data_IF_054622924207
#
_entry.id   IF_054622924207
#
_cell.length_a   1.000
_cell.length_b   1.000
_cell.length_c   1.000
_cell.angle_alpha   90.00
_cell.angle_beta   90.00
_cell.angle_gamma   90.00
#
_symmetry.space_group_name_H-M   'P 1'
#
loop_
_entity.id
_entity.type
_entity.pdbx_description
1 polymer ?
#
# COMPACT_ATOMS: atom_id res chain seq x y z
N UNK A 1 -11.10 22.11 7.71
CA UNK A 1 -11.21 22.54 6.65
C UNK A 1 -10.09 22.34 6.18
N UNK A 2 -9.16 21.77 5.47
CA UNK A 2 -7.73 22.70 4.46
C UNK A 2 -7.94 23.03 3.05
N UNK A 3 -10.05 22.91 3.05
CA UNK A 3 -10.38 23.36 1.24
C UNK A 3 -10.56 24.93 1.57
N UNK A 4 -9.72 25.46 2.04
CA UNK A 4 -10.28 27.49 2.17
C UNK A 4 -9.31 28.08 1.85
N UNK A 5 -9.83 29.23 1.44
CA UNK A 5 -8.38 30.22 0.55
C UNK A 5 -7.18 30.81 1.66
N UNK A 6 -8.14 31.13 2.99
CA UNK A 6 -7.30 30.60 3.91
C UNK A 6 -7.70 29.96 5.28
N UNK A 7 -6.56 29.73 5.78
CA UNK A 7 -6.55 28.60 6.80
C UNK A 7 -5.82 29.44 8.36
N UNK A 8 -5.90 29.28 9.42
CA UNK A 8 -5.15 29.49 10.54
C UNK A 8 -4.54 28.84 10.95
N UNK A 9 -2.99 29.01 10.69
CA UNK A 9 -2.01 28.25 11.41
C UNK A 9 -1.35 28.27 13.15
N UNK A 10 -1.79 27.38 14.23
CA UNK A 10 -1.39 27.68 15.78
C UNK A 10 0.10 28.03 15.60
N UNK A 11 -0.10 28.22 16.49
CA UNK A 11 2.20 29.05 16.80
C UNK A 11 2.76 27.57 17.15
N UNK A 12 2.02 26.45 17.51
CA UNK A 12 2.54 24.78 17.63
C UNK A 12 2.61 24.38 16.49
N UNK A 13 2.15 24.55 15.72
CA UNK A 13 2.89 23.94 14.19
C UNK A 13 3.99 24.90 13.86
N UNK A 14 4.07 26.02 14.04
CA UNK A 14 4.88 26.64 13.27
C UNK A 14 6.32 26.97 14.48
N UNK A 15 5.78 26.33 15.38
CA UNK A 15 7.35 26.38 16.36
C UNK A 15 8.05 24.88 16.29
N UNK A 16 7.15 23.54 15.94
CA UNK A 16 7.32 22.23 15.69
C UNK A 16 7.64 22.52 14.13
N UNK A 17 8.22 23.49 13.27
CA UNK A 17 8.77 23.56 11.95
C UNK A 17 7.26 22.21 11.14
N UNK A 18 6.41 22.39 11.55
CA UNK A 18 5.63 21.42 10.58
C UNK A 18 4.66 22.09 9.51
N UNK A 19 5.49 23.22 9.11
CA UNK A 19 4.65 23.78 8.06
C UNK A 19 5.83 23.61 7.07
N UNK A 20 5.10 23.25 5.84
CA UNK A 20 6.19 22.58 4.99
C UNK A 20 5.95 23.61 3.43
N UNK A 21 6.96 24.14 2.67
CA UNK A 21 6.86 25.25 1.21
C UNK A 21 6.36 23.83 0.58
N UNK A 22 5.69 24.22 -0.31
CA UNK A 22 5.45 23.54 -1.56
C UNK A 22 5.35 24.30 -2.40
N UNK A 23 6.35 24.14 -3.76
CA UNK A 23 6.79 25.00 -4.57
C UNK A 23 6.89 23.56 -5.88
N UNK A 24 5.98 23.01 -6.17
CA UNK A 24 5.10 22.43 -7.46
C UNK A 24 4.75 22.63 -8.61
N UNK A 25 4.43 22.47 -9.39
CA UNK A 25 4.01 23.33 -10.62
C UNK A 25 2.22 23.03 -10.12
N UNK A 26 1.62 22.18 -9.60
CA UNK A 26 0.09 22.03 -9.28
C UNK A 26 -0.46 22.16 -7.59
N UNK A 27 -1.24 22.86 -7.30
CA UNK A 27 -2.20 22.46 -6.09
C UNK A 27 -2.43 21.14 -6.25
N UNK A 28 -3.00 20.43 -7.00
CA UNK A 28 -3.34 18.85 -7.23
C UNK A 28 -2.10 17.92 -6.84
N UNK A 29 -1.46 18.68 -7.20
CA UNK A 29 -0.20 17.68 -6.60
C UNK A 29 0.22 17.86 -5.52
N UNK A 30 0.53 19.14 -4.82
CA UNK A 30 0.37 19.26 -3.45
C UNK A 30 -0.65 18.40 -2.73
N UNK A 31 -2.03 18.48 -3.44
CA UNK A 31 -2.90 17.57 -2.50
C UNK A 31 -2.56 16.26 -2.16
N UNK A 32 -1.64 15.81 -2.68
CA UNK A 32 -1.76 14.24 -2.88
C UNK A 32 -0.31 13.98 -2.07
N UNK A 33 0.41 15.19 -1.98
CA UNK A 33 1.51 14.98 -0.68
C UNK A 33 1.33 13.90 0.81
N UNK A 34 -0.08 14.84 1.80
CA UNK A 34 -0.31 13.80 3.14
C UNK A 34 -0.87 12.49 2.65
N UNK A 35 -1.86 12.10 2.06
CA UNK A 35 -2.45 11.02 1.44
C UNK A 35 -0.56 9.87 0.95
N UNK A 36 -0.10 10.49 0.44
CA UNK A 36 1.46 9.78 -0.04
C UNK A 36 2.19 9.36 1.22
N UNK A 37 2.11 10.44 1.99
CA UNK A 37 2.89 10.26 3.17
C UNK A 37 2.34 9.49 3.77
N UNK A 38 0.84 9.26 4.08
CA UNK A 38 0.39 8.13 4.90
C UNK A 38 0.74 6.36 4.23
N UNK A 39 0.43 6.69 3.28
CA UNK A 39 1.22 5.04 2.08
C UNK A 39 2.36 4.90 2.91
N UNK A 40 3.29 5.95 2.36
CA UNK A 40 4.70 5.72 2.99
C UNK A 40 5.69 5.39 4.22
N UNK A 41 4.53 5.93 5.23
CA UNK A 41 4.01 5.47 6.42
C UNK A 41 3.93 4.23 6.79
N UNK A 42 2.91 3.60 6.00
CA UNK A 42 2.36 2.35 6.40
C UNK A 42 3.54 1.40 5.79
N UNK A 43 3.93 1.47 4.85
CA UNK A 43 4.76 1.01 3.81
C UNK A 43 6.36 0.54 5.09
N UNK A 44 7.11 1.79 5.44
CA UNK A 44 7.95 2.09 6.48
C UNK A 44 7.75 1.44 7.49
N UNK A 45 6.15 1.00 8.16
CA UNK A 45 6.30 0.77 9.59
C UNK A 45 5.64 -1.33 9.35
N UNK A 46 6.01 -1.44 8.18
CA UNK A 46 5.80 -3.20 8.46
C UNK A 46 7.18 -3.64 8.77
N UNK A 47 7.65 -4.69 9.14
CA UNK A 47 8.75 -4.81 9.70
C UNK A 47 9.09 -6.40 9.96
N UNK A 48 10.03 -6.80 9.00
CA UNK A 48 10.65 -8.32 9.00
C UNK A 48 11.81 -8.75 9.51
N UNK A 49 11.57 -10.07 10.42
CA UNK A 49 12.94 -10.64 11.29
C UNK A 49 13.90 -11.20 9.93
N UNK A 50 15.25 -10.57 10.17
CA UNK A 50 16.59 -10.92 9.56
C UNK A 50 16.93 -12.77 9.97
N UNK A 51 17.17 -13.34 8.81
CA UNK A 51 17.27 -14.35 9.18
C UNK A 51 18.68 -15.31 9.93
N UNK A 52 18.50 -15.65 11.16
CA UNK A 52 19.31 -16.46 12.14
C UNK A 52 19.08 -15.45 13.29
N UNK A 53 18.53 -14.16 13.14
CA UNK A 53 18.28 -13.39 14.40
C UNK A 53 17.31 -12.61 14.52
N UNK A 54 17.31 -11.81 16.10
CA UNK A 54 16.22 -10.97 16.53
C UNK A 54 16.14 -9.73 16.25
N UNK A 55 17.21 -9.32 15.07
CA UNK A 55 17.24 -8.25 14.60
C UNK A 55 15.39 -7.77 13.43
N UNK A 56 14.92 -6.73 13.70
CA UNK A 56 14.11 -6.15 12.46
C UNK A 56 14.42 -5.31 11.93
N UNK A 57 14.46 -6.14 10.00
CA UNK A 57 14.50 -5.23 8.99
C UNK A 57 13.27 -4.35 9.03
N UNK A 58 12.68 -2.54 9.67
CA UNK A 58 11.77 -1.75 8.58
C UNK A 58 11.43 -2.15 7.15
N UNK A 59 9.93 -1.88 6.72
CA UNK A 59 9.73 -1.65 5.46
C UNK A 59 8.90 -3.22 5.12
N UNK A 60 8.40 -3.16 3.75
CA UNK A 60 8.09 -4.58 3.59
C UNK A 60 9.33 -5.48 3.07
N UNK A 61 9.10 -6.44 2.72
CA UNK A 61 10.00 -7.98 2.43
C UNK A 61 10.70 -7.29 0.63
N UNK A 62 11.86 -7.12 0.86
CA UNK A 62 12.37 -6.96 -0.75
C UNK A 62 11.91 -8.23 -1.19
N UNK A 63 11.89 -8.20 -2.50
CA UNK A 63 11.48 -9.16 -3.50
C UNK A 63 10.63 -9.93 -3.02
N UNK A 64 9.09 -9.71 -2.08
CA UNK A 64 8.57 -10.63 -1.54
C UNK A 64 7.17 -10.51 -1.73
N UNK A 65 6.14 -10.89 -1.00
CA UNK A 65 4.78 -10.93 -1.75
C UNK A 65 4.10 -10.10 -1.29
N UNK A 66 3.24 -9.08 -2.41
CA UNK A 66 2.48 -8.10 -1.25
C UNK A 66 1.52 -8.16 -1.83
N UNK A 67 0.37 -8.04 -1.09
CA UNK A 67 -0.98 -7.67 -0.82
C UNK A 67 -2.01 -6.84 -0.97
N UNK A 68 -2.48 -6.04 -1.79
CA UNK A 68 -2.93 -4.82 -1.33
C UNK A 68 -4.80 -4.99 -1.54
N UNK A 69 -5.55 -5.22 -0.63
CA UNK A 69 -6.87 -5.25 -0.62
C UNK A 69 -7.61 -3.81 -0.56
N UNK A 70 -8.84 -3.41 -1.65
CA UNK A 70 -9.42 -2.26 -1.70
C UNK A 70 -8.23 -1.54 -2.35
N UNK A 71 -7.70 -1.74 -3.38
CA UNK A 71 -6.22 -1.24 -4.00
C UNK A 71 -6.67 -0.42 -4.90
N UNK A 72 -7.65 0.20 -5.72
CA UNK A 72 -7.73 0.62 -6.92
C UNK A 72 -8.81 1.93 -6.62
N UNK A 73 -8.94 2.44 -5.08
CA UNK A 73 -9.00 3.69 -4.59
C UNK A 73 -8.15 4.83 -3.97
N UNK A 74 -8.27 6.16 -4.51
CA UNK A 74 -6.76 7.11 -3.62
C UNK A 74 -5.29 6.24 -2.96
N UNK A 75 -6.26 6.04 -2.03
CA UNK A 75 -4.50 5.62 -1.22
C UNK A 75 -4.25 4.05 -1.84
N UNK A 76 -4.65 3.22 -2.03
CA UNK A 76 -4.80 1.76 -2.84
C UNK A 76 -3.61 2.40 -4.67
N UNK A 77 -4.10 3.20 -5.29
CA UNK A 77 -3.20 3.31 -6.33
C UNK A 77 -2.03 3.73 -5.84
N UNK A 78 -2.05 4.94 -5.05
CA UNK A 78 -0.49 5.49 -4.50
C UNK A 78 0.51 4.55 -3.88
N UNK A 79 -0.64 3.39 -3.26
CA UNK A 79 0.18 2.27 -2.78
C UNK A 79 0.88 1.71 -3.81
N UNK A 80 0.37 1.51 -4.87
CA UNK A 80 0.80 0.60 -6.06
C UNK A 80 2.08 1.09 -6.66
N UNK A 81 1.77 2.68 -6.74
CA UNK A 81 2.75 3.30 -7.32
C UNK A 81 4.29 3.14 -6.32
N UNK A 82 4.28 3.72 -4.84
CA UNK A 82 5.22 3.43 -3.84
C UNK A 82 5.48 1.61 -4.16
N UNK A 83 4.61 0.67 -4.49
CA UNK A 83 5.25 -0.82 -4.13
C UNK A 83 6.04 -0.85 -5.60
N UNK A 84 5.98 -0.14 -6.73
CA UNK A 84 6.48 -0.24 -8.24
C UNK A 84 7.61 0.48 -7.91
N UNK A 85 7.94 1.76 -7.47
CA UNK A 85 9.29 3.40 -7.95
C UNK A 85 9.27 3.21 -6.59
N UNK A 86 9.12 2.68 -5.35
CA UNK A 86 10.00 3.16 -4.10
C UNK A 86 11.42 2.36 -4.18
N UNK A 87 11.92 2.53 -2.87
CA UNK A 87 13.23 2.43 -2.53
C UNK A 87 13.14 0.44 -2.87
N UNK A 88 12.11 -0.27 -2.30
CA UNK A 88 11.97 -1.27 -1.82
C UNK A 88 11.06 -2.21 -2.82
N UNK A 89 10.74 -3.06 -3.97
CA UNK A 89 9.77 -3.54 -4.41
C UNK A 89 9.82 -4.98 -4.18
N UNK A 90 8.26 -5.40 -4.60
CA UNK A 90 7.77 -6.86 -3.71
C UNK A 90 7.93 -7.51 -5.40
N UNK A 91 8.48 -8.98 -5.29
CA UNK A 91 8.77 -9.63 -6.66
C UNK A 91 6.87 -10.16 -6.95
N UNK A 92 6.28 -10.09 -6.03
CA UNK A 92 4.58 -10.46 -6.59
C UNK A 92 3.80 -9.27 -5.73
N UNK A 93 3.24 -8.86 -6.81
CA UNK A 93 2.20 -7.70 -5.67
C UNK A 93 0.31 -8.28 -6.13
N UNK A 94 -0.08 -8.59 -5.93
CA UNK A 94 -1.74 -8.39 -5.65
C UNK A 94 -2.72 -7.71 -5.37
N UNK A 95 -3.51 -7.48 -5.91
CA UNK A 95 -4.36 -6.14 -5.99
C UNK A 95 -5.92 -6.57 -6.03
N UNK A 96 -6.46 -6.08 -4.98
CA UNK A 96 -8.34 -6.63 -4.77
C UNK A 96 -8.95 -5.23 -5.06
N UNK A 97 -10.02 -5.70 -5.89
CA UNK A 97 -11.16 -4.19 -5.58
C UNK A 97 -12.74 -5.09 -6.48
N UNK A 98 -13.83 -4.61 -5.50
CA UNK A 98 -14.90 -4.62 -5.82
C UNK A 98 -15.37 -4.11 -7.63
N UNK A 99 -14.74 -3.07 -7.93
CA UNK A 99 -14.98 -2.14 -9.48
C UNK A 99 -13.76 -2.66 -10.38
N UNK A 100 -14.55 -3.06 -11.19
CA UNK A 100 -13.89 -3.88 -12.67
C UNK A 100 -13.29 -2.57 -13.58
N UNK A 101 -13.96 -1.25 -13.35
CA UNK A 101 -13.45 -0.39 -14.65
C UNK A 101 -12.77 0.25 -13.68
N UNK A 102 -12.04 -0.12 -12.46
CA UNK A 102 -11.21 0.88 -11.41
C UNK A 102 -9.89 -0.28 -11.45
N UNK A 103 -10.42 -1.31 -11.76
CA UNK A 103 -9.20 -2.41 -11.75
C UNK A 103 -8.19 -2.18 -13.28
N UNK A 104 -9.41 -2.31 -14.41
CA UNK A 104 -8.90 -2.50 -16.23
C UNK A 104 -8.53 -0.64 -15.88
N UNK A 105 -8.83 0.08 -15.57
CA UNK A 105 -8.29 1.41 -15.09
C UNK A 105 -6.41 1.44 -14.30
N UNK A 106 -6.44 0.68 -12.85
CA UNK A 106 -5.27 0.71 -12.74
C UNK A 106 -4.32 -0.25 -13.19
N UNK A 107 -4.76 -1.65 -13.98
CA UNK A 107 -3.88 -2.52 -15.11
C UNK A 107 -3.64 -1.66 -16.06
N UNK A 108 -3.86 -0.69 -16.78
CA UNK A 108 -3.32 0.10 -18.11
C UNK A 108 -2.14 0.95 -17.19
N UNK A 109 -2.43 1.28 -15.90
CA UNK A 109 -1.44 2.63 -15.52
C UNK A 109 0.07 1.97 -15.12
N UNK A 110 -0.73 0.91 -14.40
CA UNK A 110 0.34 0.31 -13.42
C UNK A 110 0.71 -1.42 -14.42
N UNK A 111 1.28 -1.86 -15.18
CA UNK A 111 1.66 -3.13 -15.94
C UNK A 111 2.49 -3.29 -15.11
N UNK A 112 2.83 -4.77 -15.24
CA UNK A 112 3.99 -5.51 -14.51
C UNK A 112 5.44 -5.10 -15.06
N UNK A 113 6.39 -4.90 -14.01
CA UNK A 113 7.42 -4.70 -14.29
C UNK A 113 8.70 -5.87 -14.52
N UNK A 114 9.35 -5.75 -14.77
CA UNK A 114 10.73 -6.78 -15.27
C UNK A 114 10.94 -7.27 -13.60
N UNK A 115 10.79 -6.56 -12.76
CA UNK A 115 11.32 -6.73 -10.86
C UNK A 115 9.81 -7.48 -10.37
N UNK A 116 8.70 -6.84 -10.32
CA UNK A 116 7.47 -6.92 -10.11
C UNK A 116 6.17 -7.57 -11.22
N UNK A 117 5.80 -8.52 -10.52
CA UNK A 117 5.12 -9.37 -11.54
C UNK A 117 3.16 -8.73 -10.77
N UNK A 118 2.45 -8.11 -11.40
CA UNK A 118 1.18 -7.75 -11.17
C UNK A 118 -0.06 -8.38 -11.14
N UNK A 119 -0.83 -8.80 -10.57
CA UNK A 119 -2.18 -9.22 -10.59
C UNK A 119 -3.31 -8.40 -10.23
N UNK A 120 -4.47 -8.25 -11.33
CA UNK A 120 -5.47 -7.56 -10.63
C UNK A 120 -6.77 -8.98 -10.28
N UNK A 121 -7.15 -8.80 -9.49
CA UNK A 121 -8.33 -8.92 -9.39
C UNK A 121 -9.61 -8.54 -8.82
N UNK A 122 -10.69 -9.00 -9.27
CA UNK A 122 -12.01 -8.19 -8.70
C UNK A 122 -12.10 -9.12 -6.95
N UNK A 123 -12.53 -8.69 -6.30
CA UNK A 123 -12.52 -8.68 -4.73
C UNK A 123 -13.69 -10.16 -4.68
N UNK A 124 -14.43 -10.79 -5.92
CA UNK A 124 -15.36 -11.56 -6.08
C UNK A 124 -14.78 -12.89 -6.14
N UNK A 125 -13.82 -13.00 -6.98
CA UNK A 125 -12.59 -13.91 -7.50
C UNK A 125 -11.55 -14.01 -6.52
N UNK A 126 -11.05 -12.82 -5.63
CA UNK A 126 -10.20 -13.40 -5.04
C UNK A 126 -10.35 -13.66 -3.44
N UNK A 127 -10.76 -15.48 -3.23
CA UNK A 127 -11.35 -16.15 -2.22
C UNK A 127 -9.66 -16.62 -2.07
N UNK A 128 -10.23 -16.83 -0.74
CA UNK A 128 -8.81 -17.34 0.16
C UNK A 128 -7.77 -18.55 -0.62
N UNK A 129 -8.47 -19.30 -1.36
CA UNK A 129 -7.89 -20.32 -1.87
C UNK A 129 -7.50 -20.07 -3.86
N UNK A 130 -7.67 -18.88 -4.07
CA UNK A 130 -7.35 -18.26 -5.31
C UNK A 130 -6.06 -17.51 -4.52
N UNK A 131 -6.12 -16.54 -3.42
CA UNK A 131 -4.53 -15.74 -3.30
C UNK A 131 -3.41 -16.70 -2.56
N UNK A 132 -3.85 -17.85 -2.49
CA UNK A 132 -2.46 -18.56 -1.56
C UNK A 132 -2.36 -19.30 -2.99
N UNK A 133 -2.99 -20.00 -4.03
CA UNK A 133 -2.56 -20.58 -5.16
C UNK A 133 -1.57 -19.15 -5.91
N UNK A 134 -1.87 -18.41 -5.71
CA UNK A 134 -1.26 -16.85 -6.69
C UNK A 134 0.40 -16.85 -5.93
N UNK A 135 0.04 -16.82 -4.47
CA UNK A 135 1.11 -16.96 -3.50
C UNK A 135 2.20 -18.10 -3.47
N UNK A 136 1.99 -19.22 -4.29
CA UNK A 136 2.63 -20.49 -4.11
C UNK A 136 2.39 -21.16 -3.00
N UNK A 137 1.03 -20.79 -3.00
CA UNK A 137 0.76 -21.73 -1.01
C UNK A 137 2.08 -21.43 0.29
N UNK A 138 2.52 -20.04 -0.25
CA UNK A 138 3.00 -19.59 1.07
C UNK A 138 3.08 -18.01 1.82
N UNK A 139 1.43 -17.76 1.19
CA UNK A 139 0.84 -16.22 1.74
C UNK A 139 1.38 -15.71 1.46
N UNK A 140 1.24 -14.05 2.28
CA UNK A 140 1.64 -12.59 1.97
C UNK A 140 2.60 -12.18 2.91
N UNK A 141 3.62 -11.51 2.01
CA UNK A 141 5.21 -11.57 3.39
C UNK A 141 4.42 -9.85 4.00
N UNK A 142 3.67 -9.04 2.81
CA UNK A 142 3.19 -7.51 3.29
C UNK A 142 1.71 -7.85 2.98
N UNK A 143 0.34 -7.37 3.70
CA UNK A 143 -0.85 -6.99 3.51
C UNK A 143 -1.26 -5.79 3.41
N UNK A 144 -1.80 -4.82 2.67
CA UNK A 144 -2.45 -3.91 3.16
C UNK A 144 -3.56 -3.69 2.94
N UNK A 145 -4.12 -3.05 4.12
CA UNK A 145 -6.30 -2.91 3.81
C UNK A 145 -6.60 -1.55 3.64
N UNK A 146 -6.58 -1.07 2.70
CA UNK A 146 -6.82 0.43 2.40
C UNK A 146 -8.75 0.68 2.09
N UNK A 147 -9.67 -0.46 2.88
CA UNK A 147 -10.95 -0.33 3.31
C UNK A 147 -11.33 -0.65 4.44
N UNK A 148 -12.46 0.01 5.38
CA UNK A 148 -12.76 -0.91 6.78
C UNK A 148 -13.92 -1.09 6.22
N UNK A 149 -13.10 -2.98 6.85
CA UNK A 149 -14.00 -3.74 6.24
C UNK A 149 -13.60 -5.22 6.96
N UNK A 150 -14.30 -5.24 8.24
CA UNK A 150 -13.70 -6.30 9.05
C UNK A 150 -12.91 -7.66 8.58
N UNK A 151 -14.37 -7.93 7.55
CA UNK A 151 -13.91 -9.37 7.00
C UNK A 151 -12.74 -9.47 6.24
N UNK A 152 -12.64 -8.26 5.60
CA UNK A 152 -10.97 -8.34 5.13
C UNK A 152 -10.06 -8.63 5.83
N UNK A 153 -9.94 -8.00 6.94
CA UNK A 153 -9.01 -7.67 8.08
C UNK A 153 -8.76 -9.32 8.49
N UNK A 154 -9.96 -9.89 9.36
CA UNK A 154 -10.02 -10.98 9.14
C UNK A 154 -9.50 -12.17 7.58
N UNK A 155 -9.59 -12.33 6.57
CA UNK A 155 -9.11 -12.80 5.25
C UNK A 155 -7.74 -12.52 5.48
N UNK A 156 -7.54 -11.20 5.63
CA UNK A 156 -5.77 -11.09 5.31
C UNK A 156 -5.17 -11.41 6.26
N UNK A 157 -4.95 -11.51 7.76
CA UNK A 157 -4.72 -12.26 8.78
C UNK A 157 -4.61 -13.94 8.75
N UNK A 158 -5.27 -14.81 7.85
CA UNK A 158 -5.24 -15.77 7.70
C UNK A 158 -4.35 -15.88 6.24
N UNK A 159 -3.93 -15.20 5.21
CA UNK A 159 -3.12 -15.06 3.86
C UNK A 159 -1.72 -14.88 4.40
N UNK A 160 -1.11 -14.44 5.55
CA UNK A 160 -0.25 -14.12 6.16
C UNK A 160 1.07 -15.68 5.99
N UNK A 161 2.50 -15.03 5.29
CA UNK A 161 3.24 -15.79 5.32
C UNK A 161 3.69 -15.61 6.76
N UNK A 162 4.74 -16.80 6.74
CA UNK A 162 5.47 -16.84 8.37
C UNK A 162 6.28 -15.22 8.54
N UNK A 163 6.12 -14.65 9.57
CA UNK A 163 7.14 -13.60 9.44
C UNK A 163 6.21 -12.39 9.36
N UNK A 164 4.76 -12.85 8.40
CA UNK A 164 4.38 -11.76 7.30
C UNK A 164 3.69 -10.22 7.91
N UNK A 165 3.43 -9.44 7.98
CA UNK A 165 3.33 -8.11 8.31
C UNK A 165 1.54 -7.39 7.62
N UNK A 166 0.63 -7.50 8.28
CA UNK A 166 -0.44 -6.61 7.95
C UNK A 166 -0.75 -5.44 8.59
N UNK A 167 -1.15 -4.67 7.82
CA UNK A 167 -0.90 -3.37 7.95
C UNK A 167 -3.08 -2.49 7.21
N UNK A 168 -4.13 -2.16 8.57
CA UNK A 168 -4.93 -1.80 8.01
C UNK A 168 -5.29 -0.41 8.98
#
# INVERSE_FOLDING_TARGET
GGEATHVVIPNEVMEQDCLLAYDGETYFEGSLVEPLSCVIGAFNANYHLQEGSYNHTMGIRPQGRTLILGGTGPMGLLAIDYALHGPVNPSLLIITDTDNDKLSYARKHYPSEPQTLIHYLNAADAAFDTLMALSGGHGFDDIFVFVPNEGLVTLASSLLATDGCLNF
#
